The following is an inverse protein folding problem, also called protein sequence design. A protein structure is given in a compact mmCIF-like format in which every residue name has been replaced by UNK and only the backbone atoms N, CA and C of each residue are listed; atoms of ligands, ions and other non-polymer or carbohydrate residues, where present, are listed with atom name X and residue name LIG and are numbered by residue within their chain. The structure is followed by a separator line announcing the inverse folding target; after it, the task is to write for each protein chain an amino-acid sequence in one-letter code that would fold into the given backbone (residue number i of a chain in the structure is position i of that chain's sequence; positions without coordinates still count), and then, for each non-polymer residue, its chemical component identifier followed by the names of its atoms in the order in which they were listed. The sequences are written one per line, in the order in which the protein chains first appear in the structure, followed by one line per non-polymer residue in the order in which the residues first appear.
data_IF_561258947950
#
_entry.id   IF_561258947950
#
_cell.length_a   1.000
_cell.length_b   1.000
_cell.length_c   1.000
_cell.angle_alpha   90.00
_cell.angle_beta   90.00
_cell.angle_gamma   90.00
#
_symmetry.space_group_name_H-M   'P 1'
#
loop_
_entity.id
_entity.type
_entity.pdbx_description
1 polymer ?
#
# COMPACT_ATOMS: atom_id res chain seq x y z
N UNK A 1 -11.39 16.82 3.96
CA UNK A 1 -9.67 16.48 3.80
C UNK A 1 -9.02 15.23 3.63
N UNK A 2 -8.28 16.22 2.55
CA UNK A 2 -7.11 14.81 1.89
C UNK A 2 -6.63 13.87 2.40
N UNK A 3 -6.01 14.16 3.52
CA UNK A 3 -5.39 12.78 4.49
C UNK A 3 -6.58 11.49 5.08
N UNK A 4 -7.37 11.57 5.06
CA UNK A 4 -8.40 11.15 5.68
C UNK A 4 -8.26 9.44 4.65
N UNK A 5 -8.08 9.97 3.38
CA UNK A 5 -8.37 8.59 2.38
C UNK A 5 -7.39 8.18 2.13
N UNK A 6 -5.96 8.96 2.89
CA UNK A 6 -4.62 7.94 2.71
C UNK A 6 -4.53 7.42 4.10
N UNK A 7 -4.93 8.17 5.05
CA UNK A 7 -5.00 7.28 6.65
C UNK A 7 -5.94 5.56 6.60
N UNK A 8 -6.76 5.82 6.05
CA UNK A 8 -7.82 5.24 5.81
C UNK A 8 -7.19 3.73 5.36
N UNK A 9 -6.72 4.25 3.63
CA UNK A 9 -5.49 3.73 3.02
C UNK A 9 -4.85 2.41 3.63
N UNK A 10 -4.06 3.36 4.50
CA UNK A 10 -3.31 2.72 5.53
C UNK A 10 -3.56 1.45 6.39
N UNK A 11 -5.00 1.93 7.22
CA UNK A 11 -5.43 1.26 7.96
C UNK A 11 -5.57 0.15 7.31
N UNK A 12 -6.58 -0.06 6.25
CA UNK A 12 -7.11 -1.20 5.58
C UNK A 12 -5.46 -2.16 4.77
N UNK A 13 -4.68 -1.09 4.12
CA UNK A 13 -3.35 -2.24 4.14
C UNK A 13 -2.60 -3.14 5.08
N UNK A 14 -2.79 -2.60 6.47
CA UNK A 14 -2.61 -2.97 8.03
C UNK A 14 -2.95 -4.19 7.71
N UNK A 15 -4.12 -4.19 7.59
CA UNK A 15 -5.02 -5.15 8.36
C UNK A 15 -5.88 -6.28 7.52
N UNK A 16 -4.93 -6.01 6.24
CA UNK A 16 -5.01 -7.30 4.81
C UNK A 16 -3.66 -7.54 5.08
N UNK A 17 -2.44 -7.01 5.86
CA UNK A 17 -1.14 -8.03 5.39
C UNK A 17 -0.75 -8.85 6.06
N UNK A 18 -1.86 -9.73 6.65
CA UNK A 18 -1.65 -11.22 6.64
C UNK A 18 -1.66 -12.15 5.81
N UNK A 19 -2.38 -11.34 4.34
CA UNK A 19 -2.41 -12.26 3.03
C UNK A 19 -1.94 -11.27 1.99
N UNK A 20 -1.06 -11.99 1.63
CA UNK A 20 -0.72 -11.46 0.37
C UNK A 20 -1.82 -11.35 -0.89
N UNK A 21 -2.51 -11.82 -0.97
CA UNK A 21 -3.39 -11.81 -2.30
C UNK A 21 -4.31 -10.54 -1.65
N UNK A 22 -4.53 -10.44 -1.01
CA UNK A 22 -5.64 -9.43 -0.54
C UNK A 22 -4.69 -8.14 -0.18
N UNK A 23 -3.49 -8.04 0.25
CA UNK A 23 -2.98 -6.43 -0.16
C UNK A 23 -2.38 -6.19 -1.07
N UNK A 24 -2.59 -7.17 -2.16
CA UNK A 24 -2.17 -6.84 -3.26
C UNK A 24 -3.27 -5.64 -4.42
N UNK A 25 -4.18 -6.72 -3.72
CA UNK A 25 -4.93 -6.24 -4.52
C UNK A 25 -6.12 -4.60 -3.63
N UNK A 26 -5.87 -4.19 -2.39
CA UNK A 26 -5.86 -3.43 -1.75
C UNK A 26 -4.87 -2.64 -2.47
N UNK A 27 -3.96 -2.60 -2.34
CA UNK A 27 -2.49 -1.57 -2.81
C UNK A 27 -2.92 -1.09 -4.55
N UNK A 28 -3.34 -2.40 -5.16
CA UNK A 28 -3.41 -2.01 -6.67
C UNK A 28 -4.63 -0.80 -6.63
N UNK A 29 -6.03 -1.15 -6.05
CA UNK A 29 -6.76 0.10 -5.46
C UNK A 29 -6.48 0.84 -5.43
N UNK A 30 -5.64 1.34 -4.29
CA UNK A 30 -5.08 2.88 -3.67
C UNK A 30 -4.18 3.73 -4.63
N UNK A 31 -3.32 2.83 -5.54
CA UNK A 31 -2.71 3.15 -6.26
C UNK A 31 -3.66 3.86 -7.26
N UNK A 32 -4.77 3.41 -7.97
CA UNK A 32 -5.49 4.36 -8.39
C UNK A 32 -5.70 5.44 -7.91
N UNK A 33 -6.66 5.40 -6.62
CA UNK A 33 -7.38 6.63 -6.17
C UNK A 33 -6.59 6.93 -5.20
N UNK A 34 -5.89 7.45 -4.83
CA UNK A 34 -4.60 8.48 -4.13
C UNK A 34 -4.10 9.71 -5.08
N UNK A 35 -3.85 10.45 -4.86
CA UNK A 35 -3.21 12.00 -5.65
C UNK A 35 -1.75 11.33 -5.34
N UNK A 36 -1.06 11.53 -6.88
CA UNK A 36 0.71 11.65 -7.22
C UNK A 36 1.26 11.60 -6.32
N UNK A 37 1.13 13.10 -5.22
CA UNK A 37 1.95 12.65 -4.16
C UNK A 37 1.30 11.61 -3.04
N UNK A 38 0.34 11.74 -2.69
CA UNK A 38 0.30 10.65 -1.57
C UNK A 38 0.47 9.03 -2.07
N UNK A 39 0.59 8.99 -3.04
CA UNK A 39 1.08 7.39 -3.86
C UNK A 39 2.48 7.84 -3.91
N UNK A 40 3.69 8.41 -3.92
CA UNK A 40 4.52 8.85 -3.32
C UNK A 40 4.48 8.19 -2.06
N UNK A 41 4.15 8.58 -1.21
CA UNK A 41 4.41 8.57 0.22
C UNK A 41 3.76 7.08 0.57
N UNK A 42 3.02 7.02 -0.10
CA UNK A 42 2.43 5.33 0.11
C UNK A 42 3.40 4.03 -0.22
N UNK A 43 3.97 4.64 -1.24
CA UNK A 43 5.32 3.57 -1.21
C UNK A 43 6.16 4.03 -0.63
N UNK A 44 7.03 4.78 -0.10
CA UNK A 44 7.84 4.59 1.36
C UNK A 44 7.29 3.78 1.88
N UNK A 45 6.12 4.25 2.74
CA UNK A 45 5.21 3.58 3.75
C UNK A 45 5.12 1.78 3.44
N UNK A 46 4.50 1.60 2.35
CA UNK A 46 4.81 -0.14 1.68
C UNK A 46 5.87 -0.37 1.79
N UNK A 47 6.71 0.15 1.62
CA UNK A 47 8.74 -0.26 1.09
C UNK A 47 8.74 -0.86 2.64
N UNK A 48 8.52 0.22 3.36
CA UNK A 48 8.97 -0.06 4.93
C UNK A 48 8.68 -1.16 5.65
N UNK A 49 6.93 -1.71 5.25
CA UNK A 49 5.89 -2.83 5.55
C UNK A 49 6.31 -4.00 4.97
N UNK A 50 6.87 -3.97 3.84
CA UNK A 50 7.63 -5.38 3.16
C UNK A 50 8.88 -5.77 3.89
N UNK A 51 9.26 -4.38 3.98
CA UNK A 51 10.77 -4.81 4.50
C UNK A 51 10.30 -5.86 6.36
N UNK A 52 9.65 -5.46 7.01
CA UNK A 52 9.20 -5.92 7.82
C UNK A 52 7.86 -7.46 8.05
N UNK A 53 7.55 -7.49 6.92
CA UNK A 53 7.15 -9.06 6.40
C UNK A 53 7.53 -9.49 4.88
N UNK A 54 8.55 -10.02 4.53
CA UNK A 54 8.79 -10.38 3.33
C UNK A 54 8.02 -11.23 2.58
N UNK A 55 6.70 -11.53 3.38
CA UNK A 55 5.75 -12.60 2.33
C UNK A 55 5.15 -11.84 1.37
N UNK A 56 5.33 -10.34 1.98
CA UNK A 56 4.75 -9.07 0.87
C UNK A 56 5.26 -9.02 -0.42
N UNK A 57 6.39 -9.63 -0.97
CA UNK A 57 7.66 -8.87 -1.34
C UNK A 57 7.10 -8.78 -2.76
N UNK A 58 6.65 -9.81 -3.12
CA UNK A 58 5.67 -10.04 -4.57
C UNK A 58 4.83 -8.44 -4.93
N UNK A 59 4.32 -8.00 -3.65
CA UNK A 59 3.79 -6.15 -3.93
C UNK A 59 4.51 -5.34 -4.58
N UNK A 60 5.84 -5.74 -4.33
CA UNK A 60 6.60 -4.55 -4.72
C UNK A 60 6.74 -3.96 -6.40
N UNK A 61 6.14 -5.07 -7.30
CA UNK A 61 5.81 -5.16 -8.04
C UNK A 61 4.83 -3.88 -8.41
N UNK A 62 3.80 -3.67 -7.91
CA UNK A 62 3.24 -2.59 -8.07
C UNK A 62 3.97 -0.75 -7.91
N UNK A 63 4.89 -1.23 -6.83
CA UNK A 63 5.75 0.16 -6.50
C UNK A 63 6.94 0.17 -7.57
N UNK A 64 7.34 -0.34 -8.39
CA UNK A 64 8.36 0.01 -9.25
C UNK A 64 7.73 0.32 -10.61
N UNK A 65 6.52 0.30 -11.12
CA UNK A 65 5.64 0.70 -12.34
C UNK A 65 5.60 1.96 -12.34
#
# INVERSE_FOLDING_TARGET
MARAMFQYTKSVLTKVSFDANLFYKELQKALTQLLPHEVEELKSWVTSLILDKPELNDCMILLES
#
